data_IF_347344817193
#
_entry.id   IF_347344817193
#
_cell.length_a   1.000
_cell.length_b   1.000
_cell.length_c   1.000
_cell.angle_alpha   90.00
_cell.angle_beta   90.00
_cell.angle_gamma   90.00
#
_symmetry.space_group_name_H-M   'P 1'
#
loop_
_entity.id
_entity.type
_entity.pdbx_description
1 polymer ?
#
# COMPACT_ATOMS: atom_id res chain seq x y z
N UNK A 1 29.53 -8.85 16.16
CA UNK A 1 28.56 -9.14 15.07
C UNK A 1 27.81 -9.02 15.49
N UNK A 2 26.77 -8.10 14.14
CA UNK A 2 25.57 -8.07 13.85
C UNK A 2 24.62 -8.93 14.08
N UNK A 3 23.78 -9.01 14.31
CA UNK A 3 22.63 -10.11 14.57
C UNK A 3 22.12 -10.33 12.64
N UNK A 4 22.06 -11.82 12.88
CA UNK A 4 21.77 -11.77 11.34
C UNK A 4 20.19 -11.71 11.24
N UNK A 5 20.06 -11.44 10.20
CA UNK A 5 18.68 -10.34 9.72
C UNK A 5 18.03 -11.41 9.22
N UNK A 6 16.77 -11.67 9.86
CA UNK A 6 15.93 -12.86 8.33
C UNK A 6 15.26 -11.62 7.57
N UNK A 7 15.51 -11.73 6.31
CA UNK A 7 14.70 -10.64 5.31
C UNK A 7 13.05 -11.16 5.58
N UNK A 8 12.09 -10.49 4.98
CA UNK A 8 10.72 -10.60 5.58
C UNK A 8 9.93 -10.33 4.04
N UNK A 9 9.33 -11.14 3.90
CA UNK A 9 8.30 -11.16 2.95
C UNK A 9 6.98 -10.76 3.65
N UNK A 10 6.29 -9.37 3.25
CA UNK A 10 4.71 -9.47 3.84
C UNK A 10 3.59 -10.43 2.38
N UNK A 11 2.96 -10.61 2.57
CA UNK A 11 2.09 -11.78 1.68
C UNK A 11 0.59 -10.51 1.29
N UNK A 12 0.52 -8.97 2.02
CA UNK A 12 -0.33 -8.39 2.26
C UNK A 12 -0.36 -7.04 2.27
N UNK A 13 -0.51 -5.80 1.57
CA UNK A 13 -0.30 -4.65 1.86
C UNK A 13 -1.30 -3.66 1.76
N UNK A 14 -2.42 -2.64 1.88
CA UNK A 14 -3.16 -2.03 1.52
C UNK A 14 -2.57 -0.76 1.31
N UNK A 15 -0.77 -0.16 0.72
CA UNK A 15 -0.29 0.82 0.98
C UNK A 15 -1.21 1.70 -0.29
N UNK A 16 -1.68 1.47 -1.30
CA UNK A 16 -2.35 2.29 -1.87
C UNK A 16 -3.49 3.21 -1.65
N UNK A 17 -4.34 2.00 -1.09
CA UNK A 17 -5.87 2.15 -0.24
C UNK A 17 -5.65 3.19 1.20
N UNK A 18 -4.60 3.07 1.87
CA UNK A 18 -4.09 3.93 2.55
C UNK A 18 -3.74 5.28 2.53
N UNK A 19 -3.23 5.81 1.52
CA UNK A 19 -2.84 7.10 0.91
C UNK A 19 -3.74 7.28 0.13
N UNK A 20 -4.45 7.04 -0.87
CA UNK A 20 -5.90 7.58 -1.55
C UNK A 20 -7.09 7.55 -0.81
N UNK A 21 -7.13 7.07 -0.14
CA UNK A 21 -8.62 6.66 0.53
C UNK A 21 -8.91 7.14 1.66
N UNK A 22 -7.31 6.96 2.21
CA UNK A 22 -7.52 7.66 4.08
C UNK A 22 -6.36 8.55 4.00
N UNK A 23 -6.11 9.64 2.82
CA UNK A 23 -5.24 10.12 2.54
C UNK A 23 -3.60 10.63 3.54
N UNK A 24 -3.28 9.37 3.18
CA UNK A 24 -2.29 9.11 4.38
C UNK A 24 -0.65 9.04 3.61
N UNK A 25 -0.16 10.13 3.75
CA UNK A 25 1.36 10.12 3.81
C UNK A 25 2.35 9.04 3.72
N UNK A 26 2.89 8.37 3.52
CA UNK A 26 3.27 6.91 3.47
C UNK A 26 4.67 6.95 3.80
N UNK A 27 4.94 8.33 3.22
CA UNK A 27 6.83 8.71 3.59
C UNK A 27 7.05 9.28 4.64
N UNK A 28 5.97 10.15 5.26
CA UNK A 28 6.66 10.21 6.85
C UNK A 28 6.52 9.10 7.46
N UNK A 29 6.95 9.43 8.83
CA UNK A 29 7.57 8.55 10.25
C UNK A 29 6.44 8.20 10.40
N UNK A 30 6.41 7.04 11.05
CA UNK A 30 4.76 6.70 11.49
C UNK A 30 4.22 7.43 12.83
N UNK A 31 5.22 8.18 13.33
CA UNK A 31 4.81 8.44 14.43
C UNK A 31 4.14 10.28 14.07
N UNK A 32 4.85 10.60 12.89
CA UNK A 32 4.52 11.86 12.13
C UNK A 32 3.45 11.47 11.11
N UNK A 33 2.67 10.45 11.12
CA UNK A 33 1.78 9.92 10.24
C UNK A 33 0.41 9.89 11.25
N UNK A 34 0.85 9.22 12.53
CA UNK A 34 -0.36 9.20 13.19
C UNK A 34 -0.84 10.70 13.92
N UNK A 35 0.32 11.28 14.41
CA UNK A 35 -0.32 12.91 14.46
C UNK A 35 -1.38 13.33 13.43
N UNK A 36 -0.76 13.63 11.78
CA UNK A 36 -1.09 14.32 10.87
C UNK A 36 -2.92 13.31 10.87
N UNK A 37 -2.52 12.28 10.63
CA UNK A 37 -4.15 10.96 10.68
C UNK A 37 -5.08 11.39 11.87
N UNK A 38 -4.86 11.92 12.91
CA UNK A 38 -5.49 12.05 13.67
C UNK A 38 -6.09 13.30 13.92
N UNK A 39 -5.92 14.17 13.06
CA UNK A 39 -6.66 15.65 13.04
C UNK A 39 -8.17 14.77 12.13
N UNK A 40 -8.23 13.89 11.60
CA UNK A 40 -9.48 13.48 10.53
C UNK A 40 -10.38 12.36 11.69
N UNK A 41 -11.75 12.70 11.71
CA UNK A 41 -12.65 11.87 12.76
C UNK A 41 -13.38 11.00 11.90
N UNK A 42 -13.51 10.75 10.53
CA UNK A 42 -14.40 9.91 9.67
C UNK A 42 -13.98 8.28 10.04
N UNK A 43 -12.81 7.75 11.06
CA UNK A 43 -13.06 6.20 10.98
C UNK A 43 -12.46 5.92 12.40
N UNK A 44 -12.94 5.47 13.02
CA UNK A 44 -12.56 4.93 14.60
C UNK A 44 -11.05 4.57 14.44
N UNK A 45 -10.09 4.53 13.86
CA UNK A 45 -8.75 3.95 13.52
C UNK A 45 -7.82 5.41 13.32
N UNK A 46 -8.33 6.62 13.17
CA UNK A 46 -7.46 7.74 12.58
C UNK A 46 -6.87 7.86 13.75
N UNK A 47 -5.54 7.97 13.85
CA UNK A 47 -4.02 8.20 14.61
C UNK A 47 -3.49 6.81 14.74
N UNK A 48 -4.13 5.79 14.50
CA UNK A 48 -3.91 4.31 14.45
C UNK A 48 -2.72 3.56 13.30
N UNK A 49 -2.31 4.59 12.67
CA UNK A 49 -1.45 4.02 11.81
C UNK A 49 -0.56 2.80 12.06
N UNK A 50 -0.67 1.77 11.32
CA UNK A 50 0.20 0.72 11.82
C UNK A 50 1.13 0.83 9.99
N UNK A 51 1.47 1.28 9.72
CA UNK A 51 2.58 1.12 8.25
C UNK A 51 3.06 2.99 7.67
N UNK A 52 4.17 2.61 7.47
CA UNK A 52 4.95 3.51 6.75
C UNK A 52 5.96 3.30 6.16
N UNK A 53 6.47 4.11 4.87
CA UNK A 53 7.78 3.24 3.80
C UNK A 53 9.03 3.07 4.99
N UNK A 54 8.87 4.45 5.95
CA UNK A 54 10.49 4.11 7.03
C UNK A 54 10.68 2.72 7.65
N UNK A 55 9.61 2.94 8.27
CA UNK A 55 9.09 1.73 9.19
C UNK A 55 9.27 0.21 8.30
N UNK A 56 8.65 0.38 7.61
CA UNK A 56 9.06 -1.33 6.52
C UNK A 56 10.68 -1.41 6.30
N UNK A 57 11.18 -0.07 5.93
CA UNK A 57 12.82 -0.20 5.64
C UNK A 57 13.28 -0.83 6.97
N UNK A 58 12.61 -0.30 8.44
CA UNK A 58 13.66 -0.39 9.75
C UNK A 58 13.27 -2.27 9.76
N UNK A 59 11.91 -1.89 9.81
CA UNK A 59 11.44 -3.72 9.67
C UNK A 59 12.65 -4.37 8.92
N UNK A 60 13.19 -3.95 7.83
CA UNK A 60 13.99 -4.95 6.86
C UNK A 60 12.93 -5.87 5.98
N UNK A 61 11.74 -5.44 5.41
CA UNK A 61 10.66 -5.90 4.84
C UNK A 61 11.36 -5.72 3.39
N UNK A 62 11.57 -7.00 2.39
CA UNK A 62 12.26 -6.87 1.43
C UNK A 62 11.19 -6.79 0.26
N UNK A 63 10.17 -7.47 0.46
CA UNK A 63 9.21 -7.18 -0.45
C UNK A 63 7.72 -7.95 -0.05
N UNK A 64 6.62 -6.96 -0.50
CA UNK A 64 5.39 -7.17 -0.07
C UNK A 64 4.08 -7.22 -1.54
N UNK A 65 3.00 -7.82 -1.09
CA UNK A 65 2.13 -7.71 -2.16
C UNK A 65 1.46 -6.66 -1.58
N UNK A 66 1.67 -5.85 -3.03
CA UNK A 66 0.69 -4.62 -2.87
C UNK A 66 -0.44 -4.16 -3.12
N UNK A 67 -1.52 -4.63 -2.84
CA UNK A 67 -2.59 -4.18 -3.33
C UNK A 67 -3.74 -3.46 -4.21
N UNK A 68 -4.14 -4.19 -4.79
CA UNK A 68 -4.91 -2.88 -5.66
C UNK A 68 -6.55 -3.33 -4.81
N UNK A 69 -7.40 -2.36 -4.18
CA UNK A 69 -8.56 -3.12 -3.80
C UNK A 69 -10.01 -1.79 -4.35
N UNK A 70 -10.28 -2.58 -5.04
CA UNK A 70 -11.44 -2.08 -5.68
C UNK A 70 -12.29 -2.99 -6.24
N UNK A 71 -14.08 -3.19 -5.74
CA UNK A 71 -15.05 -4.11 -5.86
C UNK A 71 -16.32 -3.79 -6.61
N UNK A 72 -17.06 -4.12 -7.38
CA UNK A 72 -18.06 -3.68 -7.34
C UNK A 72 -19.17 -5.54 -7.60
N UNK A 73 -20.01 -5.37 -7.05
CA UNK A 73 -21.10 -6.76 -6.39
C UNK A 73 -21.70 -6.27 -7.94
N UNK A 74 -22.91 -7.50 -7.82
CA UNK A 74 -24.23 -7.98 -8.35
C UNK A 74 -25.31 -6.81 -8.16
N UNK A 75 -25.22 -6.22 -6.31
CA UNK A 75 -25.85 -5.48 -5.85
C UNK A 75 -25.57 -3.92 -5.56
N UNK A 76 -26.49 -2.97 -5.44
CA UNK A 76 -26.05 -1.79 -5.42
C UNK A 76 -25.26 -1.74 -3.70
N UNK A 77 -24.39 -0.78 -3.83
CA UNK A 77 -23.23 -1.03 -2.25
C UNK A 77 -24.24 -0.05 -1.71
N UNK A 78 -24.52 -0.31 -0.35
CA UNK A 78 -25.00 0.87 0.65
C UNK A 78 -24.08 1.89 0.69
N UNK A 79 -22.66 2.13 0.53
CA UNK A 79 -21.61 2.54 0.23
C UNK A 79 -22.28 4.47 0.89
N UNK A 80 -21.89 4.51 1.92
CA UNK A 80 -22.03 6.38 2.06
C UNK A 80 -20.93 6.84 2.29
N UNK A 81 -19.58 6.39 2.20
CA UNK A 81 -18.29 7.71 2.39
C UNK A 81 -17.10 6.73 1.17
N UNK A 82 -16.64 7.40 0.58
CA UNK A 82 -15.68 7.72 -0.52
C UNK A 82 -14.64 6.46 -0.84
N UNK A 83 -14.17 6.30 0.34
CA UNK A 83 -13.31 5.02 0.93
C UNK A 83 -13.16 3.96 1.24
N UNK A 84 -15.07 3.45 0.73
CA UNK A 84 -15.68 2.54 1.07
C UNK A 84 -15.08 1.55 -0.44
N UNK A 85 -14.86 0.32 -0.46
CA UNK A 85 -14.44 -0.58 -2.12
C UNK A 85 -15.55 -1.06 -2.87
N UNK A 86 -17.00 -1.13 -2.15
CA UNK A 86 -18.07 -1.74 -3.01
C UNK A 86 -18.22 0.21 -4.24
N UNK A 87 -18.18 -0.04 -5.36
CA UNK A 87 -18.43 0.53 -6.29
C UNK A 87 -19.58 -0.03 -6.99
N UNK A 88 -20.62 1.57 -7.58
CA UNK A 88 -21.68 1.20 -8.17
C UNK A 88 -21.68 0.37 -9.32
N UNK A 89 -20.63 0.30 -9.97
CA UNK A 89 -20.45 -0.56 -11.93
C UNK A 89 -18.75 -0.54 -11.90
N UNK A 90 -18.88 -1.42 -12.10
CA UNK A 90 -16.85 -1.99 -12.42
C UNK A 90 -16.00 -1.06 -13.14
N UNK A 91 -17.04 -0.36 -13.92
CA UNK A 91 -15.67 0.80 -14.77
C UNK A 91 -15.60 1.49 -13.70
N UNK A 92 -16.23 2.64 -12.49
CA UNK A 92 -15.79 2.76 -11.34
C UNK A 92 -14.32 2.15 -10.59
N UNK A 93 -15.03 0.64 -10.09
CA UNK A 93 -14.00 0.08 -9.02
C UNK A 93 -12.51 -0.13 -10.44
N UNK A 94 -12.95 -0.23 -11.51
CA UNK A 94 -11.69 0.07 -12.06
C UNK A 94 -10.67 1.22 -12.36
N UNK A 95 -11.58 2.22 -12.35
CA UNK A 95 -10.65 3.75 -12.28
C UNK A 95 -10.15 3.75 -11.09
N UNK A 96 -10.65 3.74 -10.15
CA UNK A 96 -9.99 3.76 -8.75
C UNK A 96 -8.98 2.64 -8.49
N UNK A 97 -8.91 1.20 -9.07
CA UNK A 97 -7.54 0.71 -8.82
C UNK A 97 -6.71 1.04 -10.09
N UNK A 98 -7.24 1.39 -11.18
CA UNK A 98 -5.64 1.90 -11.87
C UNK A 98 -5.46 3.52 -11.03
N UNK A 99 -5.80 4.28 -10.38
CA UNK A 99 -5.44 5.39 -9.61
C UNK A 99 -4.39 4.90 -8.29
N UNK A 100 -4.84 3.56 -7.89
CA UNK A 100 -4.03 3.00 -6.66
C UNK A 100 -2.90 2.44 -7.13
N UNK A 101 -2.49 2.05 -8.80
CA UNK A 101 -1.88 1.54 -9.30
C UNK A 101 -0.72 2.71 -9.68
N UNK A 102 -1.13 3.72 -10.33
CA UNK A 102 -0.80 5.15 -10.29
C UNK A 102 0.01 5.50 -9.01
N UNK A 103 -0.64 5.41 -8.21
CA UNK A 103 -0.07 5.73 -6.83
C UNK A 103 1.33 4.66 -6.66
N UNK A 104 1.45 3.83 -6.77
CA UNK A 104 2.74 2.79 -7.07
C UNK A 104 3.53 3.38 -7.72
N UNK A 105 3.29 3.39 -9.06
CA UNK A 105 3.85 3.92 -10.20
C UNK A 105 4.46 5.09 -10.09
N UNK A 106 4.16 5.96 -8.77
CA UNK A 106 4.05 6.89 -8.98
C UNK A 106 5.45 7.48 -7.60
N UNK A 107 5.51 6.31 -6.62
CA UNK A 107 6.29 6.13 -5.53
C UNK A 107 7.72 5.28 -6.15
N UNK A 108 7.30 4.50 -6.99
CA UNK A 108 8.83 3.26 -7.74
C UNK A 108 9.08 4.50 -8.24
N UNK A 109 8.58 5.87 -9.06
CA UNK A 109 9.37 6.58 -10.27
C UNK A 109 10.13 7.58 -8.77
N UNK A 110 9.74 8.05 -7.86
CA UNK A 110 10.49 8.71 -6.59
C UNK A 110 11.17 7.93 -6.28
N UNK A 111 11.87 6.53 -6.45
CA UNK A 111 12.86 5.87 -5.97
C UNK A 111 12.35 5.47 -4.80
N UNK A 112 11.11 5.30 -3.99
CA UNK A 112 11.17 5.05 -2.87
C UNK A 112 10.78 3.14 -2.51
N UNK A 113 10.34 2.62 -3.71
CA UNK A 113 9.88 1.50 -3.83
C UNK A 113 10.39 0.98 -5.19
N UNK A 114 10.30 -0.66 -5.70
CA UNK A 114 10.43 -0.82 -6.84
C UNK A 114 9.27 -1.65 -7.31
N UNK A 115 8.90 -2.03 -8.23
CA UNK A 115 7.69 -3.01 -8.85
C UNK A 115 8.30 -3.77 -9.68
N UNK A 116 8.30 -5.04 -8.86
CA UNK A 116 8.50 -6.29 -9.16
C UNK A 116 7.75 -7.05 -10.12
N UNK A 117 7.86 -6.99 -12.00
CA UNK A 117 7.05 -7.90 -12.68
C UNK A 117 7.61 -9.30 -13.18
N UNK A 118 8.28 -10.38 -13.13
CA UNK A 118 9.27 -11.05 -13.21
C UNK A 118 9.84 -11.71 -12.14
N UNK A 119 9.79 -12.96 -12.12
CA UNK A 119 10.57 -14.16 -11.07
C UNK A 119 11.99 -13.42 -11.29
N UNK A 120 12.61 -12.70 -12.31
CA UNK A 120 13.80 -12.28 -12.36
C UNK A 120 14.05 -10.69 -11.59
N UNK A 121 13.26 -10.52 -11.74
CA UNK A 121 13.28 -8.78 -10.81
C UNK A 121 13.18 -9.56 -9.38
N UNK A 122 12.54 -10.71 -8.96
CA UNK A 122 12.05 -10.88 -7.52
C UNK A 122 13.51 -11.36 -6.75
N UNK A 123 13.90 -12.68 -7.68
CA UNK A 123 15.18 -12.94 -7.43
C UNK A 123 16.74 -11.63 -7.42
N UNK A 124 16.61 -10.67 -8.10
CA UNK A 124 17.34 -10.14 -8.21
C UNK A 124 17.43 -9.10 -7.36
N UNK A 125 16.17 -8.70 -6.93
CA UNK A 125 16.01 -7.52 -5.55
C UNK A 125 15.79 -8.44 -3.99
N UNK A 126 15.37 -9.36 -4.03
CA UNK A 126 15.53 -10.20 -2.89
C UNK A 126 17.06 -10.39 -2.51
N UNK A 127 18.12 -10.27 -3.26
CA UNK A 127 19.24 -10.98 -3.14
C UNK A 127 20.27 -9.66 -2.77
N UNK A 128 19.52 -8.07 -3.22
CA UNK A 128 20.31 -6.76 -2.78
C UNK A 128 18.95 -5.82 -3.04
N UNK A 129 17.99 -5.76 -2.13
CA UNK A 129 16.97 -4.85 -1.97
C UNK A 129 17.44 -3.27 -1.69
N UNK A 130 17.85 -2.27 -2.64
CA UNK A 130 17.78 -0.96 -2.41
C UNK A 130 16.54 -0.36 -1.56
N UNK A 131 15.52 -0.94 -1.71
CA UNK A 131 14.27 0.25 -1.25
C UNK A 131 13.35 -1.14 -1.23
N UNK A 132 11.36 -1.15 -0.62
CA UNK A 132 10.60 -2.16 -0.81
C UNK A 132 9.98 -2.35 -2.22
N UNK A 133 10.67 -4.08 -2.60
CA UNK A 133 9.68 -4.57 -3.44
C UNK A 133 8.64 -4.79 -3.41
N UNK A 134 7.73 -4.10 -4.72
CA UNK A 134 6.20 -4.22 -4.80
C UNK A 134 5.94 -5.13 -5.80
N UNK A 135 5.20 -6.60 -5.38
CA UNK A 135 4.74 -7.68 -6.55
C UNK A 135 2.96 -6.61 -6.09
N UNK A 136 3.02 -6.26 -7.46
CA UNK A 136 1.52 -5.52 -6.98
C UNK A 136 0.70 -7.05 -7.21
N UNK A 137 -0.40 -6.82 -6.73
CA UNK A 137 -1.83 -8.03 -6.75
C UNK A 137 -3.20 -6.95 -6.91
N UNK A 138 -4.55 -7.69 -7.22
CA UNK A 138 -5.51 -7.36 -6.90
C UNK A 138 -6.20 -8.18 -5.46
N UNK A 139 -7.16 -7.36 -5.11
CA UNK A 139 -8.11 -7.89 -3.77
C UNK A 139 -9.28 -7.19 -4.08
N UNK A 140 -10.02 -8.35 -4.93
CA UNK A 140 -11.19 -8.01 -5.41
C UNK A 140 -12.37 -9.15 -5.20
#
# INVERSE_FOLDING_TARGET
MAEPVTPLFDAHLDLAWNALSFNRDLTLSLDDLCVVDSQYNDAPFRGNCTVSLDELERAKLRVCIATLLARSGPSPPFNTLRRDLDFAHPSIAHAHAHGQFAYYAWIERAQQTRILRTVDDLNMHWSNPETLGLIVSFEG
#
